data_IF_898250692142
#
_entry.id   IF_898250692142
#
_cell.length_a   1.000
_cell.length_b   1.000
_cell.length_c   1.000
_cell.angle_alpha   90.00
_cell.angle_beta   90.00
_cell.angle_gamma   90.00
#
_symmetry.space_group_name_H-M   'P 1'
#
loop_
_entity.id
_entity.type
_entity.pdbx_description
1 polymer ?
#
# COMPACT_ATOMS: atom_id res chain seq x y z
N UNK A 1 -13.34 -18.96 -4.67
CA UNK A 1 -11.84 -18.36 -4.89
C UNK A 1 -12.20 -16.66 -4.20
N UNK A 2 -11.78 -16.21 -3.50
CA UNK A 2 -11.92 -14.76 -2.15
C UNK A 2 -11.04 -13.65 -2.35
N UNK A 3 -11.50 -12.73 -2.20
CA UNK A 3 -10.57 -11.55 -2.80
C UNK A 3 -10.84 -10.21 -1.56
N UNK A 4 -9.90 -9.70 -0.87
CA UNK A 4 -10.01 -8.62 -0.04
C UNK A 4 -9.12 -7.40 -0.42
N UNK A 5 -9.06 -6.58 -0.69
CA UNK A 5 -8.32 -5.03 -0.97
C UNK A 5 -8.05 -3.82 0.49
N UNK A 6 -7.37 -3.93 1.09
CA UNK A 6 -6.90 -3.15 2.06
C UNK A 6 -6.60 -1.62 1.90
N UNK A 7 -7.48 -0.78 1.92
CA UNK A 7 -7.42 0.82 1.68
C UNK A 7 -6.05 0.65 3.18
N UNK A 8 -5.19 1.60 2.55
CA UNK A 8 -4.18 1.76 3.58
C UNK A 8 -4.75 3.45 3.94
N UNK A 9 -5.08 3.92 4.96
CA UNK A 9 -5.29 5.25 5.53
C UNK A 9 -4.56 5.39 6.63
N UNK A 10 -4.59 6.88 7.07
CA UNK A 10 -3.92 7.04 8.62
C UNK A 10 -4.72 8.53 9.20
N UNK A 11 -6.29 8.69 8.71
CA UNK A 11 -7.27 9.27 8.33
C UNK A 11 -8.52 8.61 8.36
N UNK A 12 -9.55 9.77 8.80
CA UNK A 12 -11.25 9.01 8.23
C UNK A 12 -11.54 9.92 7.12
N UNK A 13 -12.04 8.62 6.28
CA UNK A 13 -12.55 8.31 5.08
C UNK A 13 -13.64 7.98 4.55
N UNK A 14 -14.59 7.69 3.64
CA UNK A 14 -15.53 7.26 3.37
C UNK A 14 -15.02 6.02 2.50
N UNK A 15 -15.50 4.53 3.00
CA UNK A 15 -14.89 3.60 2.20
C UNK A 15 -15.97 3.50 1.20
N UNK A 16 -15.31 3.12 0.33
CA UNK A 16 -16.38 1.82 -1.06
C UNK A 16 -17.26 1.25 0.23
N UNK A 17 -18.53 0.80 -0.49
CA UNK A 17 -19.56 0.30 -0.03
C UNK A 17 -19.32 -1.20 -0.25
N UNK A 18 -18.43 -2.02 -1.40
CA UNK A 18 -18.35 -3.33 -1.44
C UNK A 18 -17.36 -4.05 -0.39
N UNK A 19 -18.06 -4.80 0.18
CA UNK A 19 -17.50 -5.22 1.30
C UNK A 19 -15.58 -6.17 1.42
N UNK A 20 -15.86 -6.01 -0.45
CA UNK A 20 -14.10 -6.37 -0.31
C UNK A 20 -13.21 -5.40 -0.03
N UNK A 21 -13.53 -4.34 -0.22
CA UNK A 21 -12.35 -3.05 0.27
C UNK A 21 -12.70 -2.84 2.09
N UNK A 22 -11.61 -3.32 2.54
CA UNK A 22 -11.25 -3.24 4.04
C UNK A 22 -10.96 -2.09 4.53
N UNK A 23 -10.63 -0.66 5.20
CA UNK A 23 -9.97 0.20 5.44
C UNK A 23 -9.26 -0.52 6.76
N UNK A 24 -7.64 -0.25 6.47
CA UNK A 24 -6.45 -0.49 7.31
C UNK A 24 -5.83 1.12 7.50
N UNK A 25 -5.69 0.74 9.17
CA UNK A 25 -5.24 1.99 9.45
C UNK A 25 -3.67 1.57 9.84
N UNK A 26 -3.29 2.17 8.93
CA UNK A 26 -1.24 2.32 8.86
C UNK A 26 -0.81 3.15 9.88
N UNK A 27 0.29 2.86 11.06
CA UNK A 27 0.81 3.55 11.62
C UNK A 27 -0.01 3.83 13.25
N UNK A 28 -1.17 3.11 13.32
CA UNK A 28 -2.01 2.76 14.27
C UNK A 28 -1.24 2.96 15.57
N UNK A 29 -0.37 2.07 16.33
CA UNK A 29 0.87 2.20 17.21
C UNK A 29 1.44 3.50 17.51
N UNK A 30 1.23 4.42 17.08
CA UNK A 30 1.28 5.78 16.96
C UNK A 30 0.64 6.80 16.59
N UNK A 31 -0.46 6.56 16.36
CA UNK A 31 -1.57 7.78 15.89
C UNK A 31 -3.10 7.52 16.83
N UNK A 32 -3.55 8.34 16.90
CA UNK A 32 -4.70 8.00 16.97
C UNK A 32 -6.11 7.01 16.83
N UNK A 33 -6.72 6.29 17.35
CA UNK A 33 -7.69 5.03 16.94
C UNK A 33 -8.57 6.03 15.93
N UNK A 34 -8.94 5.28 14.58
CA UNK A 34 -9.77 5.52 13.81
C UNK A 34 -10.87 4.64 13.59
N UNK A 35 -10.76 3.79 14.60
CA UNK A 35 -11.93 2.49 14.29
C UNK A 35 -11.37 1.25 12.85
N UNK A 36 -10.54 1.50 12.46
CA UNK A 36 -10.07 1.09 11.47
C UNK A 36 -9.72 -0.47 11.60
N UNK A 37 -9.75 -1.76 11.19
CA UNK A 37 -8.11 -2.79 11.17
C UNK A 37 -7.60 -2.05 11.41
N UNK A 38 -6.31 -2.39 12.25
CA UNK A 38 -5.34 -1.73 12.77
C UNK A 38 -4.06 -2.95 12.26
N UNK A 39 -2.66 -2.22 11.93
CA UNK A 39 -1.57 -2.36 11.79
C UNK A 39 -0.51 -2.69 12.71
N UNK A 40 -0.87 -2.92 14.17
CA UNK A 40 -0.37 -3.31 15.05
C UNK A 40 -0.53 -3.89 16.14
N UNK A 41 -1.11 -5.23 15.61
CA UNK A 41 -1.27 -6.47 15.96
C UNK A 41 -0.43 -7.44 15.35
N UNK A 42 0.09 -8.69 16.68
CA UNK A 42 1.30 -9.69 15.85
C UNK A 42 2.60 -9.48 15.59
N UNK A 43 3.21 -9.75 14.57
CA UNK A 43 4.15 -9.77 14.02
C UNK A 43 4.23 -8.30 13.43
N UNK A 44 4.22 -7.04 13.57
CA UNK A 44 4.07 -5.78 13.04
C UNK A 44 5.36 -4.69 12.98
N UNK A 45 5.67 -3.94 12.21
CA UNK A 45 6.28 -2.61 12.34
C UNK A 45 5.46 -0.95 12.51
N UNK A 46 4.34 -1.25 13.14
CA UNK A 46 3.37 0.11 12.87
C UNK A 46 4.29 1.40 13.83
N UNK A 47 4.91 0.86 14.33
CA UNK A 47 5.85 2.02 14.88
C UNK A 47 7.04 2.75 13.92
N UNK A 48 7.25 2.27 13.11
CA UNK A 48 7.70 2.30 12.43
C UNK A 48 7.33 3.41 11.01
N UNK A 49 6.13 3.42 10.98
CA UNK A 49 5.09 4.51 10.09
C UNK A 49 5.65 5.20 9.51
N UNK A 50 6.88 6.47 10.17
CA UNK A 50 7.18 7.89 9.89
C UNK A 50 8.10 7.57 8.92
N UNK A 51 8.74 6.66 9.10
CA UNK A 51 9.89 6.28 7.76
C UNK A 51 9.36 5.41 6.57
N UNK A 52 8.35 4.02 7.00
CA UNK A 52 8.04 2.85 6.01
C UNK A 52 6.45 3.30 5.58
N UNK A 53 5.73 4.34 6.39
CA UNK A 53 4.39 4.89 5.12
C UNK A 53 3.36 3.71 5.27
N UNK A 54 2.99 3.19 4.23
CA UNK A 54 2.06 2.19 3.47
C UNK A 54 2.92 0.96 3.97
N UNK A 55 3.92 0.92 3.85
CA UNK A 55 4.75 -0.72 4.44
C UNK A 55 4.58 -1.16 5.12
N UNK A 56 3.82 -0.31 6.14
CA UNK A 56 3.90 -1.20 7.44
C UNK A 56 2.26 -1.73 7.92
N UNK A 57 1.56 -1.38 6.91
CA UNK A 57 0.12 -2.51 6.43
C UNK A 57 0.68 -3.17 5.80
N UNK A 58 1.44 -3.44 5.09
CA UNK A 58 1.60 -4.24 3.28
C UNK A 58 2.90 -5.46 4.62
N UNK A 59 3.33 -5.06 5.63
CA UNK A 59 4.53 -5.94 6.29
C UNK A 59 3.10 -6.57 7.28
N UNK A 60 1.83 -6.20 7.69
CA UNK A 60 1.15 -6.73 8.86
C UNK A 60 0.28 -7.65 8.13
N UNK A 61 0.19 -7.25 6.57
CA UNK A 61 -0.30 -8.26 5.86
C UNK A 61 -0.11 -9.59 5.90
N UNK A 62 1.33 -9.15 5.13
CA UNK A 62 1.95 -10.63 4.82
C UNK A 62 2.16 -11.03 6.39
N UNK A 63 2.31 -10.71 7.47
CA UNK A 63 3.01 -12.01 8.13
C UNK A 63 1.65 -12.01 9.06
N UNK A 64 0.82 -11.86 9.12
CA UNK A 64 -0.68 -11.93 10.13
C UNK A 64 -2.28 -12.53 8.89
N UNK A 65 -2.02 -12.03 8.14
CA UNK A 65 -3.63 -12.12 7.62
C UNK A 65 -3.54 -13.06 6.14
N UNK A 66 -3.93 -14.20 6.39
CA UNK A 66 -3.97 -15.36 5.47
C UNK A 66 -5.69 -15.96 5.00
N UNK A 67 -6.60 -15.06 4.83
CA UNK A 67 -7.89 -15.56 5.23
C UNK A 67 -8.72 -15.36 4.23
N UNK A 68 -8.01 -14.89 3.02
CA UNK A 68 -8.06 -14.45 1.47
C UNK A 68 -7.17 -15.66 0.11
N UNK A 69 -7.91 -15.67 -1.22
CA UNK A 69 -7.07 -16.41 -2.12
C UNK A 69 -6.29 -14.89 -2.60
N UNK A 70 -6.62 -13.74 -2.58
CA UNK A 70 -6.06 -12.57 -3.20
C UNK A 70 -6.01 -11.62 -2.44
N UNK A 71 -5.39 -11.07 -2.22
CA UNK A 71 -5.08 -9.27 -1.29
C UNK A 71 -4.61 -8.69 -2.11
N UNK A 72 -5.28 -7.01 -2.57
CA UNK A 72 -5.24 -6.28 -3.39
C UNK A 72 -4.80 -5.30 -2.13
N UNK A 73 -4.22 -4.12 -2.63
CA UNK A 73 -3.58 -2.68 -1.57
C UNK A 73 -4.05 -1.44 -2.41
N UNK A 74 -4.48 -0.85 -2.09
CA UNK A 74 -4.65 0.34 -2.24
C UNK A 74 -4.72 1.82 -1.50
N UNK A 75 -4.48 2.86 -1.56
CA UNK A 75 -4.36 3.87 -0.69
C UNK A 75 -5.35 4.80 -0.63
N UNK A 76 -6.36 5.21 0.32
CA UNK A 76 -7.49 5.86 0.71
C UNK A 76 -8.04 6.65 -0.52
N UNK A 77 -6.54 7.55 -1.24
CA UNK A 77 -7.26 8.32 -2.42
C UNK A 77 -7.14 7.82 -3.52
N UNK A 78 -6.40 6.82 -3.84
CA UNK A 78 -5.84 5.94 -4.92
C UNK A 78 -6.70 4.43 -5.11
N UNK A 79 -7.54 4.30 -5.95
CA UNK A 79 -8.26 3.25 -6.32
C UNK A 79 -7.83 2.35 -7.85
N UNK A 80 -7.79 1.64 -7.72
CA UNK A 80 -8.05 0.71 -8.99
C UNK A 80 -9.56 0.95 -9.74
N UNK A 81 -9.41 1.94 -11.25
CA UNK A 81 -10.88 2.05 -11.97
C UNK A 81 -10.86 1.02 -13.11
N UNK A 82 -11.91 0.82 -13.19
CA UNK A 82 -12.37 0.23 -14.79
C UNK A 82 -12.23 1.05 -15.88
N UNK A 83 -12.80 0.87 -16.98
CA UNK A 83 -12.54 1.38 -18.55
C UNK A 83 -13.55 2.42 -18.15
N UNK A 84 -15.04 2.31 -17.93
CA UNK A 84 -15.77 3.19 -17.15
C UNK A 84 -14.98 4.44 -16.13
N UNK A 85 -14.01 4.31 -15.56
CA UNK A 85 -13.71 5.23 -14.64
C UNK A 85 -14.10 4.78 -13.80
N UNK A 86 -14.60 3.34 -12.91
CA UNK A 86 -15.62 3.22 -11.61
C UNK A 86 -14.74 2.41 -10.81
N UNK A 87 -14.66 2.06 -9.74
CA UNK A 87 -14.23 1.38 -8.75
C UNK A 87 -14.65 0.15 -8.73
N UNK A 88 -13.56 -0.70 -9.09
CA UNK A 88 -13.81 -2.13 -9.42
C UNK A 88 -14.31 -2.92 -8.52
N UNK A 89 -15.20 -3.44 -9.04
CA UNK A 89 -16.32 -4.92 -7.94
C UNK A 89 -15.87 -5.93 -7.65
N UNK A 90 -15.89 -6.96 -6.64
CA UNK A 90 -15.57 -7.92 -6.40
C UNK A 90 -15.82 -8.79 -7.66
N UNK A 91 -16.61 -9.11 -8.54
CA UNK A 91 -17.55 -9.85 -9.65
C UNK A 91 -16.16 -9.36 -10.73
N UNK A 92 -16.02 -8.23 -10.91
CA UNK A 92 -15.49 -7.96 -12.51
C UNK A 92 -13.58 -7.93 -12.07
N UNK A 93 -13.04 -8.00 -10.94
CA UNK A 93 -12.08 -8.68 -10.58
C UNK A 93 -11.48 -10.01 -10.47
N UNK A 94 -12.78 -10.97 -10.07
CA UNK A 94 -12.62 -12.50 -9.94
C UNK A 94 -12.73 -12.30 -11.18
N UNK A 95 -13.19 -11.99 -12.27
CA UNK A 95 -13.23 -12.13 -13.78
C UNK A 95 -12.13 -12.14 -14.05
N UNK A 96 -11.25 -11.22 -13.97
CA UNK A 96 -10.04 -11.10 -14.55
C UNK A 96 -8.51 -11.47 -13.78
N UNK A 97 -8.87 -12.30 -12.89
CA UNK A 97 -8.15 -13.07 -12.10
C UNK A 97 -8.27 -14.62 -12.59
N UNK A 98 -9.14 -14.91 -13.17
CA UNK A 98 -9.22 -16.13 -14.10
C UNK A 98 -7.74 -16.60 -14.44
N UNK A 99 -7.55 -15.73 -15.59
CA UNK A 99 -6.50 -15.43 -16.31
C UNK A 99 -5.55 -14.57 -16.28
N UNK A 100 -5.38 -14.59 -14.68
CA UNK A 100 -4.05 -13.26 -14.70
C UNK A 100 -3.93 -13.41 -13.15
N UNK A 101 -2.63 -13.54 -12.55
CA UNK A 101 -1.71 -13.88 -11.38
C UNK A 101 -2.48 -12.57 -10.84
N UNK A 102 -2.08 -11.39 -11.25
CA UNK A 102 -1.53 -10.30 -10.73
C UNK A 102 -2.39 -9.11 -11.55
N UNK A 103 -3.13 -8.33 -11.06
CA UNK A 103 -3.30 -6.92 -11.27
C UNK A 103 -2.64 -6.09 -11.16
N UNK A 104 -2.37 -5.13 -12.03
CA UNK A 104 -1.60 -3.89 -11.79
C UNK A 104 -2.31 -3.07 -12.24
N UNK A 105 -1.78 -1.49 -11.99
CA UNK A 105 -2.14 0.21 -12.51
C UNK A 105 -1.13 0.21 -13.95
N UNK A 106 -1.55 1.07 -14.85
CA UNK A 106 -0.98 1.17 -15.86
C UNK A 106 0.61 1.89 -15.70
N UNK A 107 1.30 1.36 -16.49
CA UNK A 107 2.58 2.31 -15.97
C UNK A 107 2.36 4.03 -16.43
N UNK A 108 3.10 4.85 -15.43
CA UNK A 108 2.88 5.89 -15.32
C UNK A 108 4.51 6.24 -15.60
N UNK A 109 4.59 7.00 -16.87
CA UNK A 109 5.71 7.86 -17.07
C UNK A 109 6.07 8.94 -16.26
N UNK A 110 7.36 9.15 -15.73
CA UNK A 110 7.40 10.61 -14.93
C UNK A 110 7.65 11.43 -15.86
N UNK A 111 7.26 12.98 -15.76
CA UNK A 111 7.67 14.04 -15.90
C UNK A 111 9.18 14.68 -15.62
N UNK A 112 9.18 13.81 -14.83
CA UNK A 112 10.69 14.33 -13.79
C UNK A 112 11.66 13.16 -13.20
N UNK A 113 13.15 13.72 -12.97
CA UNK A 113 13.82 12.77 -12.65
C UNK A 113 13.75 12.21 -11.13
N UNK A 114 14.02 10.66 -10.87
CA UNK A 114 13.72 10.27 -9.99
C UNK A 114 14.01 11.41 -8.59
N UNK A 115 15.04 11.98 -8.13
CA UNK A 115 15.59 12.86 -7.42
C UNK A 115 14.64 13.80 -7.64
N UNK A 116 14.05 14.77 -8.24
CA UNK A 116 12.98 15.44 -8.24
C UNK A 116 11.90 15.22 -7.05
N UNK A 117 11.62 14.36 -8.23
CA UNK A 117 10.26 13.89 -7.64
C UNK A 117 10.08 13.32 -5.99
N UNK A 118 11.61 12.70 -5.73
CA UNK A 118 11.56 12.36 -4.29
C UNK A 118 11.86 13.45 -3.57
N UNK A 119 12.88 14.28 -3.77
CA UNK A 119 13.27 15.41 -2.91
C UNK A 119 12.08 16.57 -2.92
N UNK A 120 10.97 17.09 -3.49
CA UNK A 120 9.38 17.19 -3.43
C UNK A 120 8.49 16.76 -2.06
N UNK A 121 8.34 15.31 -1.86
CA UNK A 121 7.90 14.63 -1.44
C UNK A 121 7.90 14.33 0.04
N UNK A 122 9.54 13.99 0.15
CA UNK A 122 9.96 13.71 1.15
C UNK A 122 11.53 14.37 1.73
N UNK A 123 11.32 13.81 3.49
CA UNK A 123 12.73 14.88 3.75
C UNK A 123 13.66 14.50 3.47
N UNK A 124 14.94 15.14 3.51
CA UNK A 124 16.27 15.09 2.87
C UNK A 124 16.88 14.08 3.72
N UNK A 125 16.18 14.49 4.98
CA UNK A 125 17.15 12.53 5.82
C UNK A 125 17.03 11.39 5.58
N UNK A 126 15.46 11.59 4.74
CA UNK A 126 15.09 9.95 3.82
C UNK A 126 16.03 9.80 2.86
N UNK A 127 16.12 11.34 2.44
CA UNK A 127 17.01 10.48 0.77
C UNK A 127 18.18 9.54 1.00
N UNK A 128 18.80 10.40 2.03
CA UNK A 128 20.58 9.98 2.45
C UNK A 128 20.58 8.81 2.72
N UNK A 129 19.07 7.64 3.44
CA UNK A 129 18.84 6.35 3.27
C UNK A 129 18.47 5.78 2.13
N UNK A 130 18.06 6.15 0.90
CA UNK A 130 17.97 5.94 -0.31
C UNK A 130 19.47 6.16 -1.47
N UNK A 131 20.22 6.73 -1.07
CA UNK A 131 21.31 7.45 -1.66
C UNK A 131 22.15 7.11 -1.27
N UNK A 132 22.46 6.10 -0.64
CA UNK A 132 23.66 5.88 0.23
C UNK A 132 24.41 4.62 -0.32
N UNK A 133 25.55 4.32 -1.05
CA UNK A 133 25.62 3.11 -1.39
C UNK A 133 25.57 2.31 -0.72
N UNK A 134 24.83 0.84 -1.55
CA UNK A 134 24.43 -0.31 -0.53
C UNK A 134 26.09 -0.97 -0.09
N UNK A 135 26.51 -1.54 0.61
CA UNK A 135 27.40 -2.14 1.07
C UNK A 135 28.47 -3.09 -0.16
N UNK A 136 27.17 -3.33 -1.47
CA UNK A 136 27.73 -4.15 -2.86
C UNK A 136 28.23 -3.44 -3.58
N UNK A 137 28.09 -2.10 -3.18
CA UNK A 137 28.27 -0.83 -4.37
C UNK A 137 29.47 -0.63 -3.88
N UNK A 138 29.81 -0.76 -2.79
CA UNK A 138 31.54 -0.41 -2.48
C UNK A 138 32.79 -1.61 -3.23
N UNK A 139 32.12 -2.24 -3.40
CA UNK A 139 33.25 -3.75 -3.69
C UNK A 139 33.18 -3.13 -5.15
N UNK A 140 32.67 -2.52 -5.88
CA UNK A 140 33.10 -2.47 -7.83
C UNK A 140 33.85 -1.74 -7.51
N UNK A 141 33.92 -0.86 -6.84
CA UNK A 141 34.95 0.72 -6.90
C UNK A 141 36.68 0.10 -6.43
#
# INVERSE_FOLDING_TARGET
>A
MSIKIFVMTHKQFEAPTDSMYVPLQVGHAISPELGYLADDTGDNISRKNKSFCELTGIYWLWKNYHACDYIGICHYRRYLINRQGLIFTEKELMRLLQNHDMITPKLLTLNTSYFNGFSQNHHQKDCLLYTSPSPRDKRQS
#
